data_IF_999198624296
#
_entry.id   IF_999198624296
#
_cell.length_a   1.000
_cell.length_b   1.000
_cell.length_c   1.000
_cell.angle_alpha   90.00
_cell.angle_beta   90.00
_cell.angle_gamma   90.00
#
_symmetry.space_group_name_H-M   'P 1'
#
loop_
_entity.id
_entity.type
_entity.pdbx_description
1 polymer ?
#
# COMPACT_ATOMS: atom_id res chain seq x y z
N UNK A 1 1.16 18.05 2.36
CA UNK A 1 0.28 17.37 2.25
C UNK A 1 -0.03 15.79 3.04
N UNK A 2 -0.57 15.83 3.83
CA UNK A 2 -0.74 14.08 4.49
C UNK A 2 -1.89 13.46 3.42
N UNK A 3 -1.12 12.53 2.76
CA UNK A 3 -1.95 11.18 2.13
C UNK A 3 -2.34 10.63 3.32
N UNK A 4 -3.38 10.81 3.74
CA UNK A 4 -4.55 9.84 4.63
C UNK A 4 -5.13 8.90 3.97
N UNK A 5 -4.11 7.76 3.66
CA UNK A 5 -5.04 6.58 2.38
C UNK A 5 -5.93 5.56 3.59
N UNK A 6 -7.40 6.18 3.11
CA UNK A 6 -8.28 5.62 4.11
C UNK A 6 -8.74 4.14 3.87
N UNK A 7 -8.49 3.69 3.03
CA UNK A 7 -9.25 2.89 1.71
C UNK A 7 -8.40 1.61 1.51
N UNK A 8 -8.67 0.69 1.27
CA UNK A 8 -7.94 -0.58 0.27
C UNK A 8 -7.94 -0.04 -1.15
N UNK A 9 -9.00 0.66 -1.70
CA UNK A 9 -9.06 1.05 -2.70
C UNK A 9 -8.15 2.26 -3.13
N UNK A 10 -8.08 2.96 -2.58
CA UNK A 10 -7.07 4.35 -2.18
C UNK A 10 -5.23 3.70 -2.11
N UNK A 11 -5.43 3.27 -1.64
CA UNK A 11 -3.90 2.58 -1.75
C UNK A 11 -3.31 1.74 -2.49
N UNK A 12 -4.65 0.92 -3.41
CA UNK A 12 -4.43 0.19 -4.37
C UNK A 12 -3.87 0.65 -5.85
N UNK A 13 -4.84 2.12 -5.93
CA UNK A 13 -4.02 3.05 -7.11
C UNK A 13 -3.44 3.91 -7.01
N UNK A 14 -2.45 4.16 -5.69
CA UNK A 14 -1.65 4.59 -5.15
C UNK A 14 0.12 3.46 -5.59
N UNK A 15 -0.52 2.18 -5.02
CA UNK A 15 0.53 1.32 -5.32
C UNK A 15 0.69 0.58 -6.98
N UNK A 16 -0.32 0.90 -7.50
CA UNK A 16 -0.61 0.35 -9.13
C UNK A 16 0.33 0.73 -10.10
N UNK A 17 1.06 1.96 -9.40
CA UNK A 17 2.01 2.73 -10.32
C UNK A 17 3.44 1.82 -10.51
N UNK A 18 3.73 0.95 -9.40
CA UNK A 18 4.75 0.11 -9.11
C UNK A 18 5.21 -1.23 -10.34
N UNK A 19 3.38 -0.94 -10.27
CA UNK A 19 2.89 -2.58 -11.04
C UNK A 19 1.68 -3.51 -10.55
N UNK A 20 1.41 -4.60 -11.34
CA UNK A 20 0.08 -5.40 -10.75
C UNK A 20 0.12 -5.65 -9.53
N UNK A 21 -1.02 -5.51 -8.89
CA UNK A 21 -1.35 -5.87 -7.44
C UNK A 21 -2.02 -7.62 -7.34
N UNK A 22 -1.29 -8.42 -6.16
CA UNK A 22 -2.52 -9.64 -5.71
C UNK A 22 -2.99 -8.97 -5.03
N UNK A 23 -2.80 -8.53 -3.97
CA UNK A 23 -2.96 -8.39 -2.78
C UNK A 23 -3.06 -6.76 -2.05
N UNK A 24 -3.76 -6.41 -1.74
CA UNK A 24 -4.25 -5.34 -0.69
C UNK A 24 -4.74 -5.10 0.63
N UNK A 25 -4.44 -4.62 1.65
CA UNK A 25 -4.85 -4.45 3.05
C UNK A 25 -4.83 -3.27 3.91
N UNK A 26 -5.03 -2.33 3.79
CA UNK A 26 -5.41 -1.53 5.21
C UNK A 26 -5.57 -2.28 6.40
N UNK A 27 -4.11 -2.12 7.10
CA UNK A 27 -4.14 -2.99 8.62
C UNK A 27 -5.97 -1.90 9.14
N UNK A 28 -6.31 -2.77 10.05
CA UNK A 28 -7.63 -2.21 11.15
C UNK A 28 -7.86 -2.18 12.28
N UNK A 29 -7.95 -1.61 13.25
CA UNK A 29 -8.41 -2.28 14.46
C UNK A 29 -9.63 -3.11 14.80
N UNK A 30 -10.08 -3.60 15.79
CA UNK A 30 -11.49 -4.40 15.45
C UNK A 30 -12.58 -3.17 15.21
N UNK A 31 -12.10 -2.46 16.14
CA UNK A 31 -13.32 -0.50 16.07
C UNK A 31 -13.04 -0.98 14.87
N UNK A 32 -12.54 -0.73 13.47
CA UNK A 32 -12.94 -0.39 12.03
C UNK A 32 -11.97 0.61 11.81
N UNK A 33 -10.93 1.33 12.88
CA UNK A 33 -9.96 2.63 12.48
C UNK A 33 -8.81 2.22 11.85
N UNK A 34 -8.35 2.82 10.83
CA UNK A 34 -6.80 2.32 10.58
C UNK A 34 -5.47 2.37 11.56
N UNK A 35 -4.75 1.06 11.07
CA UNK A 35 -3.59 1.01 12.68
C UNK A 35 -2.49 1.78 12.64
N UNK A 36 -2.42 2.71 10.60
CA UNK A 36 -1.47 3.43 9.96
C UNK A 36 -0.53 2.87 9.63
N UNK A 37 -0.67 1.62 9.33
CA UNK A 37 -0.03 0.81 8.22
C UNK A 37 -0.67 0.00 6.96
N UNK A 38 -0.49 -0.89 5.96
CA UNK A 38 -0.97 -1.54 5.29
C UNK A 38 -0.08 -2.89 4.43
N UNK A 39 -0.37 -3.68 4.03
CA UNK A 39 0.00 -5.43 3.75
C UNK A 39 -0.31 -4.93 2.05
N UNK A 40 0.67 -5.20 1.23
CA UNK A 40 0.64 -4.72 -0.48
C UNK A 40 1.61 -5.61 -0.90
N UNK A 41 0.81 -6.91 -1.92
CA UNK A 41 1.61 -8.02 -2.86
C UNK A 41 1.44 -7.56 -4.04
N UNK A 42 2.58 -7.28 -4.74
CA UNK A 42 3.06 -7.58 -5.96
C UNK A 42 2.91 -8.98 -6.57
N UNK A 43 2.60 -8.70 -7.80
CA UNK A 43 2.64 -10.07 -8.91
C UNK A 43 3.95 -10.62 -9.38
N UNK A 44 4.76 -9.80 -8.85
CA UNK A 44 6.27 -9.84 -9.44
C UNK A 44 6.76 -9.18 -7.68
N UNK A 45 8.19 -9.90 -7.51
CA UNK A 45 9.03 -9.45 -6.22
C UNK A 45 9.91 -8.00 -6.98
N UNK A 46 10.32 -8.21 -8.19
CA UNK A 46 10.58 -6.63 -8.34
C UNK A 46 10.13 -5.05 -8.31
N UNK A 47 9.10 -5.71 -8.57
CA UNK A 47 7.71 -4.41 -8.69
C UNK A 47 7.47 -3.96 -6.95
N UNK A 48 7.64 -5.22 -5.65
CA UNK A 48 8.05 -4.86 -4.91
C UNK A 48 9.18 -3.91 -4.39
N UNK A 49 10.58 -4.57 -4.63
CA UNK A 49 11.28 -4.08 -4.38
C UNK A 49 11.44 -2.39 -5.23
N UNK A 50 10.97 -2.16 -5.90
CA UNK A 50 10.73 -0.57 -6.79
C UNK A 50 9.91 0.39 -6.47
N UNK A 51 9.16 -0.11 -5.78
CA UNK A 51 8.06 0.47 -4.72
C UNK A 51 8.91 0.75 -3.23
N UNK A 52 9.63 -0.18 -2.82
CA UNK A 52 10.26 0.03 -1.18
C UNK A 52 11.42 1.30 -1.68
N UNK A 53 11.91 1.18 -3.35
CA UNK A 53 12.85 1.87 -2.74
C UNK A 53 12.61 3.35 -3.69
N UNK A 54 11.00 3.39 -4.03
CA UNK A 54 10.55 5.06 -4.39
C UNK A 54 10.02 5.54 -3.25
N UNK A 55 9.31 4.33 -2.35
CA UNK A 55 9.39 5.13 -0.78
C UNK A 55 10.24 5.48 0.20
N UNK A 56 11.12 4.54 0.54
CA UNK A 56 12.34 4.80 1.62
C UNK A 56 12.87 6.13 0.94
N UNK A 57 12.83 7.10 1.77
CA UNK A 57 13.46 8.19 1.57
C UNK A 57 12.78 9.89 1.81
N UNK A 58 10.87 9.31 1.86
CA UNK A 58 10.37 10.58 2.14
C UNK A 58 10.01 10.64 3.38
#
# INVERSE_FOLDING_TARGET
MQLSLTSDLQLRNVMEVYGPLLYVSLARHQSGLPKGFAFVEFKRSHHAEEALFSLNGQ
#
